data_IF_994527452010
#
_entry.id   IF_994527452010
#
_cell.length_a   1.000
_cell.length_b   1.000
_cell.length_c   1.000
_cell.angle_alpha   90.00
_cell.angle_beta   90.00
_cell.angle_gamma   90.00
#
_symmetry.space_group_name_H-M   'P 1'
#
loop_
_entity.id
_entity.type
_entity.pdbx_description
1 polymer ?
#
# COMPACT_ATOMS: atom_id res chain seq x y z
N UNK A 1 4.84 23.11 -18.16
CA UNK A 1 4.76 21.67 -17.86
C UNK A 1 3.88 20.91 -18.87
N UNK A 2 2.84 20.99 -19.14
CA UNK A 2 1.50 20.18 -19.72
C UNK A 2 1.95 20.48 -21.26
N UNK A 3 2.73 21.58 -21.97
CA UNK A 3 2.79 21.94 -23.45
C UNK A 3 3.55 20.60 -24.01
N UNK A 4 4.85 20.63 -23.21
CA UNK A 4 5.96 19.83 -23.70
C UNK A 4 5.68 18.84 -23.26
N UNK A 5 4.64 18.08 -22.13
CA UNK A 5 4.21 16.62 -22.08
C UNK A 5 3.19 16.32 -23.17
N UNK A 6 2.86 17.20 -23.58
CA UNK A 6 1.37 17.28 -25.00
C UNK A 6 2.81 16.85 -26.34
N UNK A 7 3.19 17.64 -26.24
CA UNK A 7 4.20 17.22 -27.47
C UNK A 7 4.59 16.10 -27.45
N UNK A 8 5.18 15.75 -26.26
CA UNK A 8 6.43 14.09 -25.66
C UNK A 8 5.33 13.33 -26.35
N UNK A 9 4.06 13.39 -25.91
CA UNK A 9 3.17 12.01 -25.97
C UNK A 9 2.69 11.75 -27.31
N UNK A 10 2.16 13.53 -28.14
CA UNK A 10 2.07 13.78 -29.58
C UNK A 10 3.06 13.08 -30.56
N UNK A 11 4.12 13.22 -30.29
CA UNK A 11 5.50 12.65 -30.98
C UNK A 11 6.06 11.68 -30.80
N UNK A 12 5.24 10.72 -29.80
CA UNK A 12 5.86 9.59 -29.35
C UNK A 12 7.62 9.74 -28.50
N UNK A 13 7.82 10.28 -27.76
CA UNK A 13 9.01 10.54 -27.24
C UNK A 13 8.77 9.77 -25.81
N UNK A 14 7.09 10.08 -25.41
CA UNK A 14 7.47 9.99 -23.89
C UNK A 14 7.62 8.12 -24.09
N UNK A 15 7.84 7.74 -24.45
CA UNK A 15 8.51 5.87 -24.83
C UNK A 15 9.93 5.89 -24.64
N UNK A 16 10.66 7.11 -24.78
CA UNK A 16 11.92 7.01 -24.45
C UNK A 16 12.19 7.58 -23.28
N UNK A 17 11.32 8.30 -22.27
CA UNK A 17 11.96 9.36 -21.38
C UNK A 17 11.02 8.68 -20.30
N UNK A 18 11.11 9.73 -19.02
CA UNK A 18 10.71 8.98 -17.42
C UNK A 18 9.49 9.06 -17.21
N UNK A 19 8.99 7.84 -16.70
CA UNK A 19 7.62 7.71 -16.75
C UNK A 19 7.01 8.20 -15.22
N UNK A 20 7.85 9.44 -14.74
CA UNK A 20 7.02 10.27 -13.71
C UNK A 20 7.21 11.98 -14.05
N UNK A 21 6.00 11.79 -13.49
CA UNK A 21 5.72 14.05 -13.66
C UNK A 21 7.00 14.80 -13.19
N UNK A 22 7.77 14.53 -12.14
CA UNK A 22 8.93 15.08 -11.31
C UNK A 22 10.07 14.97 -12.25
N UNK A 23 10.61 13.93 -12.93
CA UNK A 23 12.07 14.10 -13.72
C UNK A 23 11.36 15.33 -15.12
N UNK A 24 9.96 15.56 -15.28
CA UNK A 24 9.97 16.50 -16.53
C UNK A 24 9.95 17.72 -15.60
N UNK A 25 9.41 17.85 -14.68
CA UNK A 25 9.30 19.11 -13.95
C UNK A 25 11.18 19.56 -13.57
N UNK A 26 11.42 18.78 -12.69
CA UNK A 26 12.98 18.75 -12.84
C UNK A 26 14.08 19.44 -14.14
N UNK A 27 13.57 18.79 -15.52
CA UNK A 27 13.99 19.02 -16.52
C UNK A 27 13.66 20.74 -16.98
N UNK A 28 12.26 21.06 -17.01
CA UNK A 28 12.24 22.42 -17.37
C UNK A 28 12.64 23.26 -16.26
N UNK A 29 12.44 23.10 -15.00
CA UNK A 29 13.48 23.88 -14.26
C UNK A 29 14.81 23.80 -14.21
N UNK A 30 15.62 23.42 -14.95
CA UNK A 30 16.97 23.46 -15.03
C UNK A 30 16.85 24.15 -16.23
N UNK A 31 16.83 23.58 -17.38
CA UNK A 31 16.46 25.14 -18.19
C UNK A 31 16.21 26.18 -18.14
N UNK A 32 14.75 26.56 -17.31
CA UNK A 32 14.54 27.63 -17.09
C UNK A 32 15.18 28.88 -16.42
N UNK A 33 15.92 27.39 -15.11
CA UNK A 33 17.04 28.31 -14.45
C UNK A 33 18.30 28.57 -15.52
N UNK A 34 19.01 28.29 -15.92
CA UNK A 34 20.15 28.10 -17.01
C UNK A 34 19.74 29.23 -17.92
N UNK A 35 18.55 29.61 -18.53
CA UNK A 35 17.87 30.72 -19.30
C UNK A 35 17.40 31.83 -18.39
N UNK A 36 17.33 31.92 -17.04
CA UNK A 36 17.58 33.30 -16.10
C UNK A 36 18.82 33.66 -16.17
N UNK A 37 19.94 32.56 -15.43
CA UNK A 37 21.42 32.50 -14.76
C UNK A 37 21.57 33.57 -16.52
N UNK A 38 21.84 33.06 -17.85
CA UNK A 38 22.24 33.82 -18.86
C UNK A 38 21.28 34.86 -19.52
N UNK A 39 20.74 35.47 -18.74
CA UNK A 39 19.82 36.45 -19.28
C UNK A 39 20.58 37.71 -19.67
N UNK A 40 21.14 38.14 -18.69
CA UNK A 40 22.06 39.58 -18.61
C UNK A 40 22.91 39.17 -19.39
N UNK A 41 23.42 38.51 -19.89
CA UNK A 41 24.52 38.53 -21.40
C UNK A 41 24.03 38.28 -22.74
N UNK A 42 24.98 38.85 -23.34
CA UNK A 42 24.27 38.66 -24.70
C UNK A 42 24.85 37.27 -25.38
N UNK A 43 23.95 37.07 -26.07
CA UNK A 43 23.69 35.58 -26.25
C UNK A 43 24.09 35.55 -27.95
N UNK A 44 24.76 36.52 -28.84
CA UNK A 44 24.96 36.39 -30.34
C UNK A 44 25.78 35.18 -29.89
N UNK A 45 25.74 34.47 -31.54
CA UNK A 45 26.64 34.03 -32.18
C UNK A 45 28.57 34.30 -32.85
N UNK A 46 29.44 33.98 -32.34
CA UNK A 46 30.72 34.13 -32.53
C UNK A 46 31.44 32.81 -33.16
N UNK A 47 32.53 32.82 -34.23
CA UNK A 47 33.29 31.83 -34.91
C UNK A 47 34.00 31.15 -33.89
N UNK A 48 34.50 32.22 -33.20
CA UNK A 48 35.70 31.83 -31.97
C UNK A 48 35.14 31.95 -30.32
N UNK A 49 34.19 31.20 -30.48
CA UNK A 49 33.30 31.04 -29.05
C UNK A 49 33.00 29.74 -28.47
N UNK A 50 34.16 29.53 -27.26
CA UNK A 50 33.40 27.98 -26.39
C UNK A 50 32.51 28.06 -26.07
N UNK A 51 31.41 27.27 -26.83
CA UNK A 51 30.48 27.01 -27.03
C UNK A 51 29.76 25.66 -25.56
N UNK A 52 30.90 24.95 -24.91
CA UNK A 52 30.92 24.13 -24.19
C UNK A 52 31.00 25.21 -22.68
N UNK A 53 31.50 26.24 -22.58
CA UNK A 53 31.72 27.60 -21.44
C UNK A 53 30.97 28.19 -21.28
N UNK A 54 30.31 28.09 -19.93
CA UNK A 54 29.13 29.02 -19.49
C UNK A 54 27.63 28.78 -19.28
N UNK A 55 27.12 29.67 -18.53
CA UNK A 55 25.74 29.43 -17.93
C UNK A 55 25.12 28.33 -19.03
N UNK A 56 24.48 28.97 -20.24
CA UNK A 56 23.75 28.66 -21.28
C UNK A 56 24.02 26.97 -21.55
N UNK A 57 25.23 26.78 -21.46
CA UNK A 57 25.64 25.47 -22.19
C UNK A 57 26.13 24.42 -20.67
N UNK A 58 26.35 24.61 -19.68
CA UNK A 58 26.56 24.24 -18.56
C UNK A 58 25.45 22.68 -17.98
N UNK A 59 24.16 23.68 -18.31
CA UNK A 59 22.70 22.01 -18.58
C UNK A 59 22.98 21.62 -19.60
N UNK A 60 22.63 22.03 -20.77
CA UNK A 60 22.79 21.59 -21.62
C UNK A 60 23.76 20.08 -22.35
N UNK A 61 25.05 20.50 -21.39
CA UNK A 61 25.93 19.73 -21.68
C UNK A 61 25.76 18.45 -20.07
N UNK A 62 25.52 18.42 -19.22
CA UNK A 62 24.95 18.13 -18.11
C UNK A 62 24.28 16.93 -18.76
N UNK A 63 22.95 17.27 -19.11
CA UNK A 63 21.75 16.24 -19.54
C UNK A 63 22.60 15.96 -21.10
N UNK A 64 23.13 16.39 -21.60
CA UNK A 64 23.96 15.62 -22.79
C UNK A 64 24.56 14.07 -22.19
N UNK A 65 25.23 14.55 -21.27
CA UNK A 65 25.86 13.42 -20.80
C UNK A 65 25.15 12.22 -20.41
N UNK A 66 24.34 13.15 -19.37
CA UNK A 66 22.79 12.00 -18.80
C UNK A 66 22.32 10.99 -19.68
N UNK A 67 21.84 11.94 -20.64
CA UNK A 67 21.07 11.08 -21.69
C UNK A 67 21.96 9.82 -22.66
N UNK A 68 23.28 10.60 -22.67
CA UNK A 68 24.09 10.11 -23.91
C UNK A 68 24.35 8.65 -23.07
N UNK A 69 24.24 8.30 -21.31
CA UNK A 69 24.70 7.64 -20.81
C UNK A 69 23.05 6.57 -20.73
N UNK A 70 22.15 7.00 -20.77
CA UNK A 70 20.94 6.15 -20.97
C UNK A 70 20.75 5.66 -22.73
N UNK A 71 21.40 6.13 -23.32
CA UNK A 71 21.48 5.33 -24.32
C UNK A 71 20.76 5.99 -25.46
N UNK A 72 20.53 7.12 -25.07
CA UNK A 72 19.88 8.24 -26.25
C UNK A 72 20.18 8.39 -27.19
N UNK A 73 19.90 8.20 -28.77
CA UNK A 73 20.32 9.15 -29.56
C UNK A 73 20.66 10.50 -29.91
N UNK A 74 21.90 11.25 -30.11
CA UNK A 74 21.75 12.53 -30.62
C UNK A 74 20.65 13.30 -31.14
N UNK A 75 19.75 12.45 -31.93
CA UNK A 75 18.56 12.77 -33.00
C UNK A 75 17.35 12.94 -31.98
N UNK A 76 17.15 12.02 -31.17
CA UNK A 76 16.19 11.83 -30.47
C UNK A 76 16.20 12.92 -29.20
N UNK A 77 17.73 13.19 -28.77
CA UNK A 77 17.36 14.36 -27.91
C UNK A 77 17.17 15.31 -28.45
N UNK A 78 17.71 15.91 -29.71
CA UNK A 78 17.29 17.18 -30.16
C UNK A 78 15.81 17.21 -30.87
N UNK A 79 15.37 16.53 -31.34
CA UNK A 79 14.44 16.58 -31.44
C UNK A 79 13.55 16.65 -30.33
N UNK A 80 13.51 16.32 -29.03
CA UNK A 80 12.60 16.31 -28.04
C UNK A 80 12.91 18.41 -27.58
N UNK A 81 14.17 18.16 -27.82
CA UNK A 81 14.54 19.95 -27.53
C UNK A 81 13.81 20.55 -27.96
N UNK A 82 13.42 20.57 -29.35
CA UNK A 82 13.08 21.40 -30.24
C UNK A 82 11.64 21.73 -29.71
N UNK A 83 10.78 20.73 -29.17
CA UNK A 83 9.52 21.33 -28.64
C UNK A 83 9.46 21.59 -27.23
N UNK A 84 10.54 21.42 -26.88
CA UNK A 84 11.01 21.94 -25.32
C UNK A 84 11.41 23.78 -26.03
N UNK A 85 12.10 24.31 -26.89
CA UNK A 85 12.25 25.49 -27.70
C UNK A 85 10.50 26.00 -28.13
N UNK A 86 10.06 25.28 -28.64
CA UNK A 86 8.78 25.68 -29.03
C UNK A 86 7.59 25.65 -27.92
N UNK A 87 7.39 25.15 -26.89
CA UNK A 87 6.91 25.51 -25.47
C UNK A 87 7.58 26.89 -24.86
N UNK A 88 8.30 27.23 -24.74
CA UNK A 88 9.03 28.10 -24.17
C UNK A 88 8.47 29.56 -25.26
N UNK A 89 8.50 29.39 -26.57
CA UNK A 89 8.79 30.49 -27.50
C UNK A 89 6.87 30.60 -27.46
N UNK A 90 6.14 29.55 -27.56
CA UNK A 90 4.64 29.78 -27.48
C UNK A 90 4.44 30.34 -25.73
N UNK A 91 5.16 30.21 -24.89
CA UNK A 91 5.19 30.92 -23.51
C UNK A 91 5.32 32.38 -23.95
N UNK A 92 6.11 32.53 -24.45
CA UNK A 92 6.51 34.55 -25.10
C UNK A 92 5.50 34.86 -26.11
N UNK A 93 5.00 34.14 -27.02
CA UNK A 93 3.75 34.91 -27.56
C UNK A 93 2.07 34.87 -27.15
N UNK A 94 2.43 33.75 -26.17
CA UNK A 94 0.98 34.34 -25.31
C UNK A 94 0.89 35.00 -23.71
N UNK A 95 2.30 35.26 -23.46
CA UNK A 95 2.81 35.74 -22.16
C UNK A 95 2.98 37.35 -22.50
N UNK A 96 3.42 37.86 -23.50
CA UNK A 96 3.88 39.32 -24.00
C UNK A 96 3.36 40.15 -24.99
N UNK A 97 2.86 40.98 -24.46
CA UNK A 97 2.09 41.94 -26.10
C UNK A 97 3.07 41.58 -27.38
N UNK A 98 2.68 41.86 -28.40
CA UNK A 98 2.73 42.06 -29.52
C UNK A 98 4.11 43.83 -29.74
N UNK A 99 5.34 43.33 -30.10
CA UNK A 99 6.01 44.68 -30.26
C UNK A 99 7.44 44.27 -30.30
N UNK A 100 8.02 45.50 -29.92
CA UNK A 100 9.77 45.44 -29.83
C UNK A 100 10.42 44.23 -28.48
N UNK A 101 9.49 44.64 -27.18
CA UNK A 101 10.01 43.60 -26.37
C UNK A 101 9.59 42.47 -26.82
N UNK A 102 8.61 42.20 -27.50
CA UNK A 102 8.35 40.34 -27.67
C UNK A 102 9.61 40.00 -28.32
N UNK A 103 9.81 40.75 -29.31
CA UNK A 103 10.47 40.19 -30.53
C UNK A 103 12.26 39.79 -29.98
N UNK A 104 12.63 41.14 -28.87
CA UNK A 104 13.67 40.90 -27.96
C UNK A 104 13.84 39.87 -27.02
N UNK A 105 12.83 39.32 -26.38
CA UNK A 105 12.67 38.28 -25.52
C UNK A 105 12.64 37.12 -26.50
N UNK A 106 12.14 36.94 -27.75
CA UNK A 106 11.84 35.87 -28.55
C UNK A 106 13.43 35.28 -29.63
N UNK A 107 14.09 36.61 -29.69
CA UNK A 107 15.55 36.42 -30.16
C UNK A 107 16.81 36.12 -28.90
N UNK A 108 16.30 36.26 -27.71
CA UNK A 108 17.25 35.79 -26.41
C UNK A 108 16.81 34.22 -26.48
N UNK A 109 16.02 34.17 -26.17
CA UNK A 109 15.04 32.41 -26.02
C UNK A 109 15.62 31.80 -27.05
N UNK A 110 15.36 32.08 -28.82
CA UNK A 110 15.95 31.37 -29.74
C UNK A 110 17.42 31.25 -29.46
N UNK A 111 18.26 32.45 -29.19
CA UNK A 111 19.94 32.25 -28.97
C UNK A 111 20.37 31.47 -28.25
N UNK A 112 19.89 31.51 -26.98
CA UNK A 112 19.87 30.45 -25.33
C UNK A 112 19.75 29.29 -25.90
N UNK A 113 18.49 28.32 -26.74
CA UNK A 113 18.36 27.54 -27.39
C UNK A 113 19.58 27.05 -28.37
N UNK A 114 19.85 27.62 -29.30
CA UNK A 114 21.03 27.51 -29.90
C UNK A 114 22.47 27.19 -29.77
N UNK A 115 22.54 27.78 -28.37
CA UNK A 115 23.96 28.23 -27.69
C UNK A 115 23.86 26.66 -26.89
N UNK A 116 23.14 26.29 -26.64
CA UNK A 116 22.83 25.08 -25.90
C UNK A 116 22.89 24.24 -26.61
N UNK A 117 22.46 24.17 -28.25
CA UNK A 117 22.55 23.20 -28.98
C UNK A 117 24.06 22.94 -29.38
N UNK A 118 24.58 23.85 -29.62
CA UNK A 118 26.10 24.15 -30.15
C UNK A 118 26.60 23.50 -29.15
N UNK A 119 27.16 24.02 -27.77
CA UNK A 119 27.51 23.33 -26.42
C UNK A 119 27.75 21.95 -26.62
N UNK A 120 26.32 21.28 -26.59
CA UNK A 120 25.73 19.67 -26.62
C UNK A 120 26.35 19.25 -28.01
N UNK A 121 26.27 19.40 -29.22
CA UNK A 121 27.10 18.94 -30.16
C UNK A 121 28.36 18.89 -29.63
N UNK A 122 29.19 19.86 -29.85
CA UNK A 122 30.74 20.01 -29.64
C UNK A 122 30.84 18.62 -28.49
N UNK A 123 30.78 18.68 -27.22
CA UNK A 123 30.22 17.30 -26.20
C UNK A 123 30.30 15.99 -26.96
N UNK A 124 29.09 15.87 -27.63
CA UNK A 124 28.49 14.70 -28.31
C UNK A 124 30.01 14.37 -29.19
N UNK A 125 30.40 15.30 -29.98
CA UNK A 125 31.47 15.18 -31.05
C UNK A 125 32.50 14.58 -30.73
N UNK A 126 33.21 15.70 -29.29
CA UNK A 126 34.48 15.30 -28.75
C UNK A 126 34.98 14.12 -28.23
N UNK A 127 34.37 12.88 -27.95
CA UNK A 127 34.04 12.03 -27.13
C UNK A 127 34.48 10.57 -28.14
N UNK A 128 36.17 10.20 -27.84
CA UNK A 128 36.40 8.87 -28.28
C UNK A 128 35.99 7.39 -28.29
N UNK A 129 35.84 6.90 -28.91
CA UNK A 129 35.48 5.63 -29.13
C UNK A 129 35.32 4.92 -27.44
N UNK A 130 36.55 4.85 -27.34
CA UNK A 130 37.23 3.98 -25.66
C UNK A 130 36.32 4.37 -25.07
N UNK A 131 36.28 6.11 -24.86
CA UNK A 131 35.84 6.62 -23.64
C UNK A 131 34.34 6.22 -23.56
N UNK A 132 33.64 6.07 -24.85
CA UNK A 132 32.01 5.51 -25.21
C UNK A 132 32.01 4.31 -24.48
N UNK A 133 32.79 3.12 -24.98
CA UNK A 133 33.12 2.19 -24.43
C UNK A 133 33.00 2.11 -22.99
N UNK A 134 33.74 2.51 -22.40
CA UNK A 134 34.31 2.24 -20.61
C UNK A 134 33.33 2.94 -20.24
N UNK A 135 32.94 4.09 -20.75
CA UNK A 135 31.24 4.50 -20.39
C UNK A 135 29.59 3.93 -20.03
N UNK A 136 29.70 2.52 -21.45
CA UNK A 136 28.29 1.86 -21.50
C UNK A 136 29.20 1.09 -20.35
N UNK A 137 29.93 0.08 -20.21
CA UNK A 137 30.13 -0.99 -19.70
C UNK A 137 29.90 -0.29 -18.06
N UNK A 138 30.48 0.47 -17.54
CA UNK A 138 30.21 1.70 -16.09
C UNK A 138 28.75 1.34 -15.95
N UNK A 139 27.86 1.93 -17.11
CA UNK A 139 26.75 2.33 -16.76
C UNK A 139 25.90 0.65 -16.60
N UNK A 140 26.42 0.03 -17.38
CA UNK A 140 26.00 -1.43 -17.79
C UNK A 140 25.73 -1.94 -16.37
N UNK A 141 26.67 -2.07 -15.92
CA UNK A 141 27.54 -2.53 -14.66
C UNK A 141 26.26 -2.01 -13.10
N UNK A 142 26.01 -0.16 -13.39
CA UNK A 142 25.40 0.09 -12.42
C UNK A 142 23.37 0.02 -12.93
N UNK A 143 23.44 -0.50 -13.93
CA UNK A 143 22.11 -0.70 -14.12
C UNK A 143 22.21 -1.71 -13.36
N UNK A 144 22.83 -3.17 -14.15
CA UNK A 144 22.84 -4.17 -13.49
C UNK A 144 22.46 -4.15 -12.28
N UNK A 145 23.55 -3.56 -11.44
CA UNK A 145 23.70 -3.36 -9.68
C UNK A 145 21.88 -3.12 -9.24
N UNK A 146 21.35 -1.82 -9.58
CA UNK A 146 20.22 -1.67 -9.50
C UNK A 146 19.28 -1.96 -9.49
N UNK A 147 19.16 -2.57 -10.85
CA UNK A 147 17.99 -3.86 -10.99
C UNK A 147 18.07 -4.49 -9.98
N UNK A 148 19.59 -5.57 -9.70
CA UNK A 148 19.45 -6.63 -8.67
C UNK A 148 18.66 -5.75 -7.36
N UNK A 149 19.07 -4.49 -6.52
CA UNK A 149 18.90 -3.70 -5.91
C UNK A 149 17.38 -4.40 -5.91
N UNK A 150 16.75 -3.68 -6.80
CA UNK A 150 15.32 -4.14 -6.27
C UNK A 150 14.23 -5.07 -6.37
N UNK A 151 14.83 -6.20 -7.67
CA UNK A 151 14.74 -7.37 -7.32
C UNK A 151 15.34 -8.02 -6.04
N UNK A 152 16.50 -7.85 -5.33
CA UNK A 152 16.48 -8.34 -4.20
C UNK A 152 15.41 -7.77 -2.80
N UNK A 153 15.15 -6.40 -3.12
CA UNK A 153 13.95 -6.03 -2.49
C UNK A 153 12.37 -6.53 -2.46
N UNK A 154 12.35 -6.76 -3.88
CA UNK A 154 10.90 -7.42 -4.14
C UNK A 154 11.04 -8.68 -3.74
N UNK A 155 11.98 -9.27 -3.35
CA UNK A 155 12.19 -11.17 -3.24
C UNK A 155 12.09 -11.01 -1.61
N UNK A 156 12.18 -10.02 -1.08
CA UNK A 156 12.60 -9.84 0.53
C UNK A 156 11.29 -9.37 1.10
N UNK A 157 10.34 -8.72 0.51
CA UNK A 157 8.92 -8.23 0.82
C UNK A 157 8.12 -9.90 1.38
N UNK A 158 8.32 -9.19 3.02
CA UNK A 158 6.79 -10.76 3.55
C UNK A 158 6.05 -10.83 3.56
N UNK A 159 5.09 -10.19 2.47
CA UNK A 159 3.60 -9.88 1.72
C UNK A 159 4.03 -10.99 0.25
N UNK A 160 3.31 -11.63 0.01
CA UNK A 160 3.29 -12.24 -1.15
C UNK A 160 2.62 -11.03 -2.17
N UNK A 161 3.39 -10.70 -3.17
CA UNK A 161 3.14 -9.84 -3.95
C UNK A 161 3.40 -10.87 -5.60
N UNK A 162 2.70 -10.46 -6.71
CA UNK A 162 2.27 -11.12 -7.67
C UNK A 162 2.32 -9.72 -8.80
N UNK A 163 2.86 -9.87 -9.93
CA UNK A 163 2.77 -9.10 -10.82
C UNK A 163 1.71 -9.49 -12.14
N UNK A 164 0.76 -9.02 -12.42
CA UNK A 164 0.25 -9.67 -13.72
C UNK A 164 0.23 -8.71 -14.55
N UNK A 165 -0.09 -8.59 -15.77
CA UNK A 165 0.16 -8.38 -17.36
C UNK A 165 -1.45 -7.88 -17.82
N UNK A 166 -1.32 -7.25 -18.82
CA UNK A 166 -2.97 -6.68 -19.14
C UNK A 166 -3.53 -7.74 -19.97
N UNK A 167 -3.36 -8.87 -19.79
CA UNK A 167 -3.68 -10.07 -20.62
C UNK A 167 -3.86 -11.22 -19.20
N UNK A 168 -3.80 -10.60 -17.78
CA UNK A 168 -4.03 -11.40 -16.76
C UNK A 168 -3.27 -12.41 -16.33
N UNK A 169 -2.13 -12.52 -17.32
CA UNK A 169 -0.85 -13.37 -16.81
C UNK A 169 0.05 -12.90 -15.70
N UNK A 170 0.55 -14.28 -15.33
CA UNK A 170 1.38 -13.92 -14.18
C UNK A 170 2.99 -13.52 -14.64
N UNK A 171 3.43 -11.88 -14.60
CA UNK A 171 4.58 -11.57 -15.34
C UNK A 171 5.75 -11.95 -14.20
N UNK A 172 5.26 -11.63 -13.04
CA UNK A 172 6.18 -12.21 -11.67
C UNK A 172 5.96 -12.24 -10.38
N UNK A 173 5.91 -13.24 -9.76
CA UNK A 173 5.79 -13.46 -8.35
C UNK A 173 7.22 -13.03 -6.95
N UNK A 174 6.95 -12.77 -6.24
CA UNK A 174 8.25 -12.50 -5.09
C UNK A 174 8.57 -13.98 -4.08
N UNK A 175 9.43 -14.21 -3.60
CA UNK A 175 9.57 -15.39 -2.59
C UNK A 175 8.44 -15.91 -1.65
N UNK A 176 8.29 -14.68 -0.77
CA UNK A 176 6.95 -15.17 -0.16
C UNK A 176 5.27 -15.37 -0.81
N UNK A 177 5.13 -15.39 -1.69
CA UNK A 177 4.30 -15.79 -2.49
C UNK A 177 4.67 -17.18 -2.93
N UNK A 178 5.86 -17.68 -3.25
CA UNK A 178 6.20 -18.95 -3.50
C UNK A 178 6.52 -19.76 -2.08
N UNK A 179 6.37 -19.52 -0.90
CA UNK A 179 6.54 -19.99 -0.07
C UNK A 179 4.92 -20.28 0.95
N UNK A 180 4.00 -19.23 0.22
CA UNK A 180 2.37 -19.54 0.30
C UNK A 180 2.11 -20.29 -0.48
N UNK A 181 2.19 -20.44 -1.97
CA UNK A 181 1.32 -21.29 -2.98
C UNK A 181 2.39 -22.20 -3.76
N UNK A 182 3.21 -21.56 -4.03
CA UNK A 182 4.30 -22.27 -4.95
C UNK A 182 5.52 -23.58 -4.10
N UNK A 183 5.83 -24.42 -5.19
CA UNK A 183 6.23 -25.66 -5.02
C UNK A 183 7.88 -25.26 -4.56
N UNK A 184 8.66 -24.39 -5.27
CA UNK A 184 10.07 -24.06 -4.63
C UNK A 184 10.08 -22.93 -3.99
N UNK A 185 10.93 -23.16 -2.99
CA UNK A 185 11.34 -21.82 -2.14
C UNK A 185 12.19 -21.36 -2.33
N UNK A 186 12.91 -21.00 -3.53
CA UNK A 186 14.35 -20.76 -3.68
C UNK A 186 13.74 -18.57 -4.23
N UNK A 187 14.59 -18.32 -3.46
CA UNK A 187 14.36 -16.84 -3.92
C UNK A 187 14.76 -16.26 -5.34
N UNK A 188 14.09 -15.95 -6.05
CA UNK A 188 14.10 -15.00 -7.66
C UNK A 188 14.20 -16.26 -8.41
N UNK A 189 13.64 -17.51 -8.06
CA UNK A 189 13.80 -18.81 -9.12
C UNK A 189 12.62 -18.54 -10.25
N UNK A 190 11.70 -17.82 -9.72
CA UNK A 190 10.81 -17.40 -11.04
C UNK A 190 11.31 -16.25 -11.63
N UNK A 191 11.97 -15.32 -11.48
CA UNK A 191 12.59 -14.68 -12.13
C UNK A 191 13.36 -14.83 -13.34
N UNK A 192 14.62 -15.63 -12.62
CA UNK A 192 15.76 -16.56 -13.34
C UNK A 192 14.95 -17.67 -14.20
N UNK A 193 14.08 -17.90 -14.74
CA UNK A 193 13.71 -19.05 -14.59
C UNK A 193 12.44 -18.88 -16.15
N UNK A 194 12.56 -17.53 -16.36
CA UNK A 194 12.23 -16.82 -17.71
C UNK A 194 12.46 -17.12 -18.65
N UNK A 195 11.22 -17.86 -19.47
CA UNK A 195 11.69 -18.44 -20.86
C UNK A 195 12.18 -20.21 -20.38
N UNK A 196 11.78 -21.19 -19.45
CA UNK A 196 12.05 -22.55 -19.02
C UNK A 196 10.59 -22.76 -19.18
N UNK A 197 10.03 -22.19 -18.18
CA UNK A 197 8.72 -22.73 -17.52
C UNK A 197 7.80 -21.82 -18.37
N UNK A 198 6.63 -22.51 -19.18
CA UNK A 198 5.25 -21.70 -19.36
C UNK A 198 5.06 -20.96 -19.02
N UNK A 199 4.14 -19.65 -19.51
CA UNK A 199 3.31 -18.77 -18.30
C UNK A 199 2.62 -19.28 -17.69
N UNK A 200 2.82 -18.82 -16.30
CA UNK A 200 2.09 -19.68 -15.65
C UNK A 200 0.48 -19.06 -15.48
N UNK A 201 -0.22 -19.67 -15.61
CA UNK A 201 -1.76 -18.66 -15.49
C UNK A 201 -2.34 -18.54 -13.63
N UNK A 202 -3.12 -17.68 -13.60
CA UNK A 202 -2.94 -16.74 -12.44
C UNK A 202 -4.23 -17.95 -11.61
N UNK A 203 -4.11 -17.86 -10.40
CA UNK A 203 -4.55 -18.88 -9.58
C UNK A 203 -5.88 -18.66 -9.63
N UNK A 204 -6.74 -19.82 -9.36
CA UNK A 204 -8.65 -19.79 -9.81
C UNK A 204 -9.03 -18.53 -8.80
N UNK A 205 -8.59 -18.07 -7.50
CA UNK A 205 -8.98 -17.16 -6.78
C UNK A 205 -9.24 -15.76 -7.65
N UNK A 206 -8.00 -15.71 -8.21
CA UNK A 206 -7.75 -14.47 -9.10
C UNK A 206 -8.58 -14.45 -10.05
N UNK A 207 -8.48 -15.68 -10.59
CA UNK A 207 -9.74 -15.48 -12.29
C UNK A 207 -10.87 -15.07 -11.85
N UNK A 208 -11.41 -15.43 -10.89
CA UNK A 208 -12.78 -14.79 -10.05
C UNK A 208 -12.94 -13.43 -9.91
N UNK A 209 -11.95 -13.09 -9.31
CA UNK A 209 -11.84 -11.81 -9.19
C UNK A 209 -11.50 -10.39 -10.14
N UNK A 210 -10.58 -10.80 -11.43
CA UNK A 210 -10.01 -10.11 -12.13
C UNK A 210 -11.02 -9.60 -13.23
N UNK A 211 -12.09 -10.90 -13.58
CA UNK A 211 -13.20 -10.24 -14.88
C UNK A 211 -14.33 -9.36 -14.15
N UNK A 212 -14.44 -8.91 -12.44
CA UNK A 212 -15.33 -8.27 -11.85
C UNK A 212 -14.24 -6.82 -11.93
N UNK A 213 -13.23 -6.46 -11.99
CA UNK A 213 -12.75 -5.03 -11.89
C UNK A 213 -13.34 -4.30 -13.38
N UNK A 214 -13.47 -2.74 -13.28
CA UNK A 214 -13.95 -2.15 -14.41
C UNK A 214 -12.33 -1.74 -14.64
N UNK A 215 -12.46 -1.34 -16.16
CA UNK A 215 -11.11 -0.91 -16.09
C UNK A 215 -10.71 0.60 -15.66
N UNK A 216 -11.56 1.67 -15.11
CA UNK A 216 -11.67 2.23 -14.31
C UNK A 216 -11.08 2.16 -12.76
N UNK A 217 -10.88 1.12 -12.05
CA UNK A 217 -10.25 0.11 -11.15
C UNK A 217 -9.13 0.42 -10.89
N UNK A 218 -8.87 1.68 -10.22
CA UNK A 218 -7.35 1.81 -10.38
C UNK A 218 -6.60 1.25 -8.86
N UNK A 219 -7.65 1.35 -7.62
CA UNK A 219 -7.41 0.75 -6.35
C UNK A 219 -8.50 -0.39 -5.57
N UNK A 220 -8.61 -1.54 -5.66
CA UNK A 220 -9.24 -2.31 -4.86
C UNK A 220 -8.70 -3.31 -4.29
N UNK A 221 -9.44 -3.65 -2.82
CA UNK A 221 -9.49 -4.60 -1.41
C UNK A 221 -10.21 -5.19 -1.32
N UNK A 222 -9.99 -6.43 -0.83
CA UNK A 222 -11.08 -7.18 -0.82
C UNK A 222 -10.67 -8.42 0.62
N UNK A 223 -11.65 -9.10 1.56
CA UNK A 223 -11.07 -10.27 2.41
C UNK A 223 -11.43 -10.96 1.70
N UNK A 224 -10.77 -12.26 1.55
CA UNK A 224 -10.95 -13.92 1.31
C UNK A 224 -10.09 -14.72 2.12
N UNK A 225 -10.83 -15.77 2.45
CA UNK A 225 -10.20 -16.86 3.10
C UNK A 225 -9.50 -17.72 1.84
N UNK A 226 -8.40 -18.12 1.82
CA UNK A 226 -7.48 -18.87 0.89
C UNK A 226 -6.78 -20.13 1.50
N UNK A 227 -6.97 -21.11 0.65
CA UNK A 227 -6.55 -22.21 1.23
C UNK A 227 -4.61 -22.26 0.63
N UNK A 228 -4.09 -22.38 1.71
CA UNK A 228 -2.31 -22.31 1.34
C UNK A 228 -1.82 -23.67 2.01
N UNK A 229 -0.50 -23.99 1.61
CA UNK A 229 0.39 -24.84 2.18
C UNK A 229 0.30 -24.92 3.66
N UNK A 230 0.17 -23.62 4.24
CA UNK A 230 0.26 -23.76 5.97
C UNK A 230 -1.51 -23.87 6.31
N UNK A 231 -2.31 -24.53 5.65
CA UNK A 231 -4.12 -24.23 6.18
C UNK A 231 -4.41 -22.79 5.29
N UNK A 232 -5.94 -22.68 6.23
CA UNK A 232 -6.27 -22.09 5.42
C UNK A 232 -6.66 -20.60 6.62
N UNK A 233 -6.44 -19.65 5.29
CA UNK A 233 -6.02 -18.53 6.13
C UNK A 233 -7.00 -17.37 5.72
N UNK A 234 -7.24 -16.13 6.36
CA UNK A 234 -7.47 -14.55 6.11
C UNK A 234 -6.67 -13.99 5.63
N UNK A 235 -6.79 -13.64 4.37
CA UNK A 235 -6.35 -12.63 3.71
C UNK A 235 -6.78 -11.35 3.05
N UNK A 236 -6.08 -9.84 3.30
CA UNK A 236 -7.13 -8.66 2.46
C UNK A 236 -6.05 -8.83 1.12
N UNK A 237 -6.66 -9.14 0.27
CA UNK A 237 -6.14 -9.01 -1.18
C UNK A 237 -6.36 -7.31 -1.62
N UNK A 238 -4.87 -6.72 -1.80
CA UNK A 238 -5.18 -5.51 -2.37
C UNK A 238 -4.37 -5.47 -4.08
N UNK A 239 -5.27 -4.98 -4.75
CA UNK A 239 -5.02 -5.12 -6.30
C UNK A 239 -4.95 -3.58 -7.15
N UNK A 240 -3.70 -3.49 -7.35
CA UNK A 240 -3.42 -2.15 -7.58
C UNK A 240 -2.76 -2.04 -9.11
N UNK A 241 -3.62 -1.30 -9.92
CA UNK A 241 -2.91 -0.70 -11.36
C UNK A 241 -1.74 0.04 -11.02
N UNK A 242 -0.94 -0.58 -11.77
CA UNK A 242 0.76 0.11 -12.47
C UNK A 242 0.75 1.66 -12.78
N UNK A 243 1.48 2.18 -11.78
CA UNK A 243 1.21 3.61 -12.01
C UNK A 243 2.48 4.35 -12.74
N UNK A 244 2.44 3.95 -14.46
CA UNK A 244 3.17 3.98 -15.19
C UNK A 244 2.33 5.40 -16.40
N UNK A 245 2.80 6.34 -16.31
CA UNK A 245 2.53 7.54 -17.55
C UNK A 245 3.14 7.50 -19.12
N UNK A 246 4.07 6.32 -18.86
CA UNK A 246 5.04 6.00 -20.15
C UNK A 246 4.00 5.30 -20.93
N UNK A 247 3.08 4.45 -20.52
CA UNK A 247 2.38 3.82 -21.14
C UNK A 247 3.19 2.21 -21.44
N UNK A 248 4.01 2.06 -20.86
CA UNK A 248 5.22 1.09 -20.83
C UNK A 248 5.39 -0.23 -20.16
N UNK A 249 4.56 -0.16 -19.13
CA UNK A 249 4.63 -0.79 -18.29
C UNK A 249 2.85 -1.16 -17.40
N UNK A 250 1.88 -1.79 -18.27
CA UNK A 250 1.02 -2.04 -18.00
C UNK A 250 0.62 -3.47 -17.48
N UNK A 251 -0.81 -3.41 -16.45
CA UNK A 251 -0.97 -4.60 -15.70
C UNK A 251 -0.81 -3.91 -14.28
N UNK A 252 -1.36 -4.95 -13.36
CA UNK A 252 -1.28 -4.58 -11.89
C UNK A 252 -0.77 -5.85 -10.70
N UNK A 253 -0.56 -5.17 -9.88
CA UNK A 253 0.30 -5.55 -8.74
C UNK A 253 -0.87 -6.39 -7.74
N UNK A 254 -0.54 -7.09 -7.35
CA UNK A 254 -1.87 -7.91 -6.14
C UNK A 254 -0.66 -8.35 -5.05
N UNK A 255 -1.41 -7.56 -3.94
CA UNK A 255 -0.14 -7.71 -2.82
C UNK A 255 -1.65 -8.81 -1.75
N UNK A 256 -0.75 -9.79 -0.88
CA UNK A 256 -1.87 -10.48 0.21
C UNK A 256 -1.11 -9.88 1.39
N UNK A 257 -1.93 -9.55 2.46
CA UNK A 257 -1.36 -8.80 3.83
C UNK A 257 -2.72 -10.13 4.42
N UNK A 258 -1.54 -11.13 4.97
CA UNK A 258 -2.16 -12.11 6.20
C UNK A 258 -2.79 -11.77 7.27
N UNK A 259 -3.91 -11.48 7.60
CA UNK A 259 -4.83 -10.66 8.76
C UNK A 259 -5.08 -11.91 9.69
N UNK A 260 -5.46 -13.03 9.59
CA UNK A 260 -5.61 -14.31 10.16
C UNK A 260 -5.42 -14.12 12.06
N UNK A 261 -4.05 -13.38 12.12
CA UNK A 261 -4.32 -12.96 13.72
C UNK A 261 -4.87 -12.00 13.99
N UNK A 262 -5.00 -10.77 13.55
CA UNK A 262 -6.05 -9.60 13.63
C UNK A 262 -7.13 -10.00 14.13
N UNK A 263 -7.56 -10.95 13.08
CA UNK A 263 -9.05 -11.26 12.90
C UNK A 263 -8.97 -12.54 14.70
N UNK A 264 -8.51 -13.00 14.65
CA UNK A 264 -8.39 -13.77 16.11
C UNK A 264 -7.97 -12.59 17.25
N UNK A 265 -7.40 -11.98 17.29
CA UNK A 265 -7.08 -11.34 18.55
C UNK A 265 -8.44 -10.01 18.49
N UNK A 266 -9.08 -9.39 17.54
CA UNK A 266 -10.62 -8.95 17.44
C UNK A 266 -11.42 -9.82 18.17
N UNK A 267 -11.68 -10.94 17.87
CA UNK A 267 -12.40 -11.72 17.93
C UNK A 267 -12.35 -12.14 19.67
N UNK A 268 -11.24 -12.22 20.15
CA UNK A 268 -10.70 -12.49 21.95
C UNK A 268 -11.02 -11.29 21.93
N UNK A 269 -10.80 -10.02 21.99
CA UNK A 269 -11.11 -9.05 22.35
C UNK A 269 -12.48 -8.87 22.88
N UNK A 270 -13.12 -8.75 21.55
CA UNK A 270 -14.81 -8.75 21.87
C UNK A 270 -15.41 -9.70 22.88
N UNK A 271 -14.93 -10.94 22.79
CA UNK A 271 -15.17 -11.62 24.15
C UNK A 271 -14.42 -11.45 25.12
N UNK A 272 -13.57 -11.17 25.51
CA UNK A 272 -13.30 -10.30 26.29
C UNK A 272 -14.03 -9.15 27.61
N UNK A 273 -14.63 -8.54 26.05
CA UNK A 273 -15.45 -7.26 26.53
C UNK A 273 -16.79 -7.72 27.03
N UNK A 274 -17.33 -8.63 26.85
CA UNK A 274 -19.08 -9.55 26.97
C UNK A 274 -18.54 -10.11 28.34
N UNK A 275 -17.39 -10.91 28.35
CA UNK A 275 -17.38 -11.29 29.65
C UNK A 275 -17.39 -10.11 30.67
N UNK A 276 -16.29 -9.22 30.60
CA UNK A 276 -16.19 -8.22 31.79
C UNK A 276 -17.52 -7.41 32.04
N UNK A 277 -18.48 -7.20 31.09
CA UNK A 277 -19.86 -6.65 31.08
C UNK A 277 -20.88 -7.25 32.00
N UNK A 278 -20.21 -9.16 31.85
CA UNK A 278 -21.52 -9.67 32.24
C UNK A 278 -20.75 -9.87 33.57
N UNK A 279 -19.61 -10.03 33.95
CA UNK A 279 -18.91 -9.89 35.76
C UNK A 279 -19.44 -8.88 35.83
N UNK A 280 -19.18 -7.86 35.72
CA UNK A 280 -19.44 -6.38 36.29
C UNK A 280 -21.20 -6.47 36.78
N UNK A 281 -22.26 -6.86 35.70
CA UNK A 281 -23.51 -6.93 35.97
C UNK A 281 -23.72 -7.74 36.88
N UNK A 282 -23.15 -9.16 37.33
CA UNK A 282 -23.43 -10.33 38.12
C UNK A 282 -23.02 -9.75 39.01
N UNK A 283 -21.49 -9.06 39.58
CA UNK A 283 -21.39 -8.34 40.62
C UNK A 283 -22.62 -7.52 41.57
N UNK A 284 -22.93 -6.91 40.69
CA UNK A 284 -24.23 -5.67 40.91
C UNK A 284 -25.52 -6.27 41.45
N UNK A 285 -25.80 -7.18 40.08
CA UNK A 285 -27.17 -7.88 40.85
C UNK A 285 -26.64 -9.23 41.84
N UNK A 286 -26.11 -9.81 42.36
CA UNK A 286 -25.89 -10.76 43.27
C UNK A 286 -25.49 -9.62 44.85
N UNK A 287 -24.59 -8.59 44.38
CA UNK A 287 -24.84 -7.78 45.79
C UNK A 287 -26.36 -7.20 46.02
N UNK A 288 -26.89 -6.29 44.92
CA UNK A 288 -28.31 -6.34 45.65
C UNK A 288 -29.50 -7.42 45.77
N UNK A 289 -29.27 -8.57 45.14
CA UNK A 289 -30.17 -9.67 45.50
C UNK A 289 -30.09 -10.66 47.13
N UNK A 290 -28.35 -10.42 47.47
CA UNK A 290 -27.90 -11.35 48.68
C UNK A 290 -28.37 -10.05 49.60
N UNK A 291 -29.00 -9.14 49.48
CA UNK A 291 -28.92 -8.44 50.76
C UNK A 291 -30.47 -8.52 51.71
N UNK A 292 -31.36 -8.33 50.88
CA UNK A 292 -32.83 -8.69 51.17
C UNK A 292 -32.89 -10.10 51.10
N UNK A 293 -32.13 -11.25 51.05
CA UNK A 293 -32.29 -12.69 50.61
C UNK A 293 -31.93 -12.47 52.20
N UNK A 294 -30.96 -11.71 52.95
CA UNK A 294 -30.46 -12.40 54.11
C UNK A 294 -31.32 -11.70 55.29
N UNK A 295 -32.02 -10.16 54.76
CA UNK A 295 -33.06 -10.38 55.65
C UNK A 295 -34.54 -11.22 55.80
N UNK A 296 -34.29 -11.68 54.56
CA UNK A 296 -35.85 -12.71 54.68
C UNK A 296 -34.91 -13.88 55.74
N UNK A 297 -33.75 -14.37 55.51
CA UNK A 297 -33.38 -15.72 56.01
C UNK A 297 -33.22 -15.52 57.49
N UNK A 298 -33.04 -14.34 57.60
CA UNK A 298 -32.81 -14.04 59.55
C UNK A 298 -34.80 -13.73 60.00
N UNK A 299 -35.18 -13.34 59.09
CA UNK A 299 -36.50 -13.32 59.86
C UNK A 299 -36.84 -14.57 60.22
N UNK A 300 -37.08 -15.35 58.89
CA UNK A 300 -37.81 -16.72 58.83
C UNK A 300 -36.78 -17.70 59.83
N UNK A 301 -35.76 -17.37 59.97
CA UNK A 301 -35.05 -17.85 61.24
C UNK A 301 -35.49 -17.61 62.44
N UNK A 302 -35.84 -16.31 62.98
CA UNK A 302 -36.05 -15.86 63.98
C UNK A 302 -37.50 -16.26 64.29
N UNK A 303 -38.48 -16.06 63.33
CA UNK A 303 -39.97 -16.91 63.47
C UNK A 303 -40.24 -18.00 63.39
N UNK A 304 -39.01 -19.06 62.95
CA UNK A 304 -38.91 -20.66 63.35
C UNK A 304 -38.32 -20.67 65.25
N UNK A 305 -37.89 -19.84 65.46
CA UNK A 305 -37.49 -19.94 66.88
C UNK A 305 -38.48 -19.59 67.81
N UNK A 306 -39.46 -19.01 67.65
CA UNK A 306 -40.57 -18.42 68.26
C UNK A 306 -41.86 -19.13 68.59
N UNK A 307 -41.82 -20.37 67.15
CA UNK A 307 -43.09 -20.61 67.30
C UNK A 307 -43.08 -22.10 67.06
N UNK A 308 -43.98 -23.36 67.48
CA UNK A 308 -44.24 -24.55 68.29
C UNK A 308 -43.61 -24.94 66.76
N UNK A 309 -43.04 -26.33 67.21
CA UNK A 309 -42.80 -27.41 66.47
C UNK A 309 -43.95 -27.60 65.77
N UNK A 310 -45.11 -28.11 66.36
CA UNK A 310 -46.10 -28.62 65.41
C UNK A 310 -47.04 -27.95 64.79
N UNK A 311 -46.89 -26.29 65.13
CA UNK A 311 -47.15 -24.98 64.31
C UNK A 311 -48.03 -25.29 62.67
N UNK A 312 -49.17 -25.49 62.17
CA UNK A 312 -49.13 -25.75 60.70
C UNK A 312 -48.01 -24.72 59.95
N UNK A 313 -47.49 -24.08 60.39
CA UNK A 313 -46.89 -22.63 59.37
C UNK A 313 -45.46 -23.37 59.76
N UNK A 314 -45.19 -23.96 59.91
CA UNK A 314 -43.48 -25.22 60.06
C UNK A 314 -43.12 -25.26 58.45
N UNK A 315 -44.29 -26.13 57.71
CA UNK A 315 -44.20 -26.27 56.41
C UNK A 315 -43.60 -24.98 55.83
N UNK A 316 -44.61 -24.01 55.61
CA UNK A 316 -44.05 -22.80 54.93
C UNK A 316 -43.04 -21.92 55.54
N UNK A 317 -42.59 -21.74 56.60
CA UNK A 317 -41.08 -21.31 56.87
C UNK A 317 -39.81 -22.45 56.26
N UNK A 318 -40.10 -23.60 56.55
CA UNK A 318 -39.39 -24.55 55.69
C UNK A 318 -39.18 -24.12 54.47
N UNK A 319 -40.06 -23.97 53.31
CA UNK A 319 -40.16 -23.79 51.97
C UNK A 319 -39.62 -22.70 52.26
N UNK A 320 -39.68 -21.98 52.47
CA UNK A 320 -38.91 -20.00 52.54
C UNK A 320 -37.38 -20.02 52.60
N UNK A 321 -36.91 -21.10 53.71
CA UNK A 321 -35.50 -21.32 53.99
C UNK A 321 -34.78 -21.80 52.90
N UNK A 322 -35.52 -22.97 52.18
CA UNK A 322 -35.05 -23.62 51.20
C UNK A 322 -35.01 -23.03 49.93
N UNK A 323 -36.09 -21.92 49.38
CA UNK A 323 -36.06 -21.42 48.42
C UNK A 323 -34.99 -20.13 48.63
N UNK A 324 -34.51 -19.40 49.36
CA UNK A 324 -34.13 -18.82 50.03
C UNK A 324 -32.49 -19.40 49.51
N UNK A 325 -32.19 -20.49 50.42
CA UNK A 325 -31.14 -21.04 50.35
C UNK A 325 -31.09 -21.54 48.64
N UNK A 326 -32.13 -21.88 48.15
CA UNK A 326 -31.46 -22.20 46.69
C UNK A 326 -31.27 -20.64 45.33
N UNK A 327 -31.55 -19.70 45.75
CA UNK A 327 -31.54 -18.34 45.66
C UNK A 327 -30.06 -18.05 45.77
N UNK A 328 -29.30 -18.01 47.27
CA UNK A 328 -28.15 -17.91 47.43
C UNK A 328 -27.33 -18.99 46.54
N UNK A 329 -27.44 -20.14 45.90
CA UNK A 329 -26.92 -21.28 45.34
C UNK A 329 -26.96 -20.46 44.15
N UNK A 330 -27.92 -19.84 43.45
CA UNK A 330 -27.81 -18.91 42.13
C UNK A 330 -26.79 -18.02 41.75
N UNK A 331 -26.85 -17.30 42.73
CA UNK A 331 -26.01 -16.11 43.25
C UNK A 331 -24.80 -16.43 43.41
N UNK A 332 -24.11 -17.37 44.14
CA UNK A 332 -22.74 -17.48 43.70
C UNK A 332 -22.66 -18.66 42.55
N UNK A 333 -23.04 -19.63 41.76
CA UNK A 333 -22.93 -19.73 40.32
C UNK A 333 -23.04 -18.50 39.44
N UNK A 334 -23.76 -16.98 39.61
CA UNK A 334 -23.59 -15.62 38.79
C UNK A 334 -22.34 -14.94 39.00
N UNK A 335 -21.27 -14.89 40.69
CA UNK A 335 -20.49 -14.89 40.36
C UNK A 335 -19.09 -15.51 39.57
N UNK A 336 -19.51 -16.87 39.68
CA UNK A 336 -18.23 -17.62 39.32
C UNK A 336 -18.28 -18.02 37.61
N UNK A 337 -19.26 -17.02 36.85
CA UNK A 337 -19.09 -17.23 35.07
C UNK A 337 -17.69 -16.73 35.10
N UNK A 338 -16.97 -17.55 34.42
CA UNK A 338 -15.54 -17.31 33.69
C UNK A 338 -15.86 -17.09 31.98
N UNK A 339 -16.31 -18.03 31.42
CA UNK A 339 -17.18 -17.90 30.01
C UNK A 339 -18.16 -16.93 29.95
N UNK A 340 -18.51 -16.62 28.54
CA UNK A 340 -19.50 -16.04 27.49
C UNK A 340 -20.38 -17.15 26.86
N UNK A 341 -21.21 -17.97 27.77
CA UNK A 341 -22.08 -18.87 27.20
C UNK A 341 -23.81 -18.65 27.30
N UNK A 342 -24.14 -19.05 26.19
CA UNK A 342 -25.56 -18.33 25.95
C UNK A 342 -26.77 -19.37 25.95
N UNK A 343 -28.04 -19.19 25.84
CA UNK A 343 -28.95 -20.17 25.49
C UNK A 343 -29.93 -19.14 24.65
N UNK A 344 -31.16 -20.06 23.49
CA UNK A 344 -32.18 -19.42 23.18
C UNK A 344 -32.88 -18.54 24.10
N UNK A 345 -33.65 -17.64 24.23
CA UNK A 345 -34.39 -17.02 25.16
C UNK A 345 -35.34 -15.87 24.60
N UNK A 346 -36.77 -16.50 24.07
CA UNK A 346 -37.55 -15.56 23.39
C UNK A 346 -37.21 -14.92 22.07
N UNK A 347 -36.77 -13.66 22.02
CA UNK A 347 -35.80 -12.96 20.91
C UNK A 347 -34.92 -13.07 20.92
N UNK A 348 -34.24 -13.66 21.54
CA UNK A 348 -32.81 -12.91 21.64
C UNK A 348 -32.27 -14.11 22.70
N UNK A 349 -31.52 -14.13 23.16
CA UNK A 349 -29.91 -14.97 23.90
C UNK A 349 -30.11 -14.49 25.40
N UNK A 350 -30.37 -15.52 26.06
CA UNK A 350 -29.77 -15.48 27.64
C UNK A 350 -28.63 -15.60 28.15
N UNK A 351 -28.04 -15.35 29.39
CA UNK A 351 -26.98 -16.17 29.60
C UNK A 351 -26.88 -17.26 30.44
N UNK A 352 -26.01 -18.33 29.76
CA UNK A 352 -26.45 -19.97 30.36
C UNK A 352 -25.66 -20.09 31.79
N UNK A 353 -26.04 -19.38 33.05
CA UNK A 353 -25.39 -19.69 34.29
C UNK A 353 -25.26 -21.08 34.35
N UNK A 354 -25.25 -21.88 34.40
CA UNK A 354 -25.14 -23.66 34.32
C UNK A 354 -23.92 -23.80 33.63
N UNK A 355 -23.62 -23.42 32.12
CA UNK A 355 -22.68 -23.51 31.46
C UNK A 355 -21.38 -22.52 32.01
N UNK A 356 -22.09 -21.75 31.84
CA UNK A 356 -21.09 -19.95 31.83
C UNK A 356 -20.42 -20.04 33.56
N UNK A 357 -20.49 -21.21 34.44
CA UNK A 357 -20.00 -21.67 35.81
C UNK A 357 -19.61 -22.70 35.66
N UNK A 358 -18.20 -23.14 35.76
CA UNK A 358 -17.74 -24.71 35.52
C UNK A 358 -17.72 -24.50 37.42
N UNK A 359 -18.24 -25.99 37.67
CA UNK A 359 -18.17 -26.82 38.63
C UNK A 359 -16.66 -26.92 39.46
N UNK A 360 -16.81 -26.15 40.39
CA UNK A 360 -15.07 -26.12 41.09
C UNK A 360 -15.28 -27.21 42.66
N UNK A 361 -15.79 -28.34 41.68
CA UNK A 361 -16.29 -29.85 43.00
C UNK A 361 -15.41 -30.74 42.26
N UNK A 362 -14.73 -30.71 41.25
CA UNK A 362 -13.72 -31.53 40.65
C UNK A 362 -12.16 -31.05 40.29
N UNK A 363 -11.72 -30.01 40.68
CA UNK A 363 -10.45 -29.89 40.68
C UNK A 363 -9.89 -30.04 41.92
N UNK A 364 -9.23 -30.64 42.76
CA UNK A 364 -8.51 -30.93 44.08
C UNK A 364 -7.02 -31.27 43.42
#
# INVERSE_FOLDING_TARGET
MERILFYAKKHNYSKYSSTLTEAWRLSISGISYTLILSCPNELELSPDEDYTIGPAASFGILEARRHRERGISLAMFLGLLKYYRQSYMELIEHGIEPGLYRDKYRIKVERFFDRMELGFCTEWCSQSENTKMLELQTKNREVINEKNRYLTIFETIHAPVVLINEENRVENYNHAWNELFGESSIPGSTYYSKGMIPEKEIPDFLENILPGLDQSTTDYTLEKRLVTKQGVKLFQIRIKKMLDISDKYRGMVIILNDITDLEKAEKDKIQKEKIEGVLEMAGAVCHEINQPLQVVLGQTEIIKMITDEDAPIQKNLDTILSQTGKMGEITKKLMNITRYETKPYLKGAIINIDKASPDRSASG
#
